data_IF_209485261799
#
_entry.id   IF_209485261799
#
_cell.length_a   1.000
_cell.length_b   1.000
_cell.length_c   1.000
_cell.angle_alpha   90.00
_cell.angle_beta   90.00
_cell.angle_gamma   90.00
#
_symmetry.space_group_name_H-M   'P 1'
#
loop_
_entity.id
_entity.type
_entity.pdbx_description
1 polymer ?
#
# COMPACT_ATOMS: atom_id res chain seq x y z
N UNK A 1 -21.28 15.71 0.96
CA UNK A 1 -19.69 16.28 0.66
C UNK A 1 -18.90 15.48 1.24
N UNK A 2 -18.34 14.10 1.00
CA UNK A 2 -17.43 13.82 1.85
C UNK A 2 -15.74 14.11 1.62
N UNK A 3 -15.67 15.19 1.67
CA UNK A 3 -14.06 15.28 1.44
C UNK A 3 -12.94 13.96 1.80
N UNK A 4 -13.11 13.29 0.93
CA UNK A 4 -11.80 12.75 0.66
C UNK A 4 -10.89 13.28 1.07
N UNK A 5 -9.79 13.25 2.43
CA UNK A 5 -9.12 13.83 2.72
C UNK A 5 -7.89 13.36 2.31
N UNK A 6 -7.21 14.29 1.17
CA UNK A 6 -6.19 13.51 0.10
C UNK A 6 -4.93 12.92 1.22
N UNK A 7 -4.79 11.98 1.53
CA UNK A 7 -3.51 11.27 2.43
C UNK A 7 -1.97 11.88 2.27
N UNK A 8 -2.04 11.77 0.70
CA UNK A 8 -1.10 12.99 0.15
C UNK A 8 -0.94 14.21 0.30
N UNK A 9 -1.59 15.13 0.59
CA UNK A 9 -1.90 16.45 0.54
C UNK A 9 -0.59 16.76 0.99
N UNK A 10 0.72 17.62 0.41
CA UNK A 10 1.69 18.55 0.89
C UNK A 10 2.88 17.33 1.02
N UNK A 11 3.06 16.03 0.58
CA UNK A 11 3.53 14.68 0.57
C UNK A 11 4.11 15.31 -0.41
N UNK A 12 5.40 15.44 -0.71
CA UNK A 12 6.48 14.60 -1.87
C UNK A 12 6.71 13.31 -2.38
N UNK A 13 6.73 13.34 -3.77
CA UNK A 13 6.66 11.90 -4.32
C UNK A 13 7.81 11.28 -3.67
N UNK A 14 8.66 11.20 -3.26
CA UNK A 14 9.42 10.33 -2.47
C UNK A 14 8.59 9.90 -1.24
N UNK A 15 8.44 10.76 -0.45
CA UNK A 15 7.70 9.79 0.88
C UNK A 15 6.26 9.11 0.55
N UNK A 16 5.65 9.78 -0.42
CA UNK A 16 4.59 8.82 -0.83
C UNK A 16 5.40 7.50 -1.15
N UNK A 17 5.97 7.39 -2.25
CA UNK A 17 6.73 5.98 -2.24
C UNK A 17 7.28 5.35 -1.22
N UNK A 18 7.95 6.44 -0.55
CA UNK A 18 8.53 5.13 0.65
C UNK A 18 7.55 4.79 1.66
N UNK A 19 6.57 5.46 1.79
CA UNK A 19 4.91 5.34 2.87
C UNK A 19 4.71 4.00 1.59
N UNK A 20 4.47 3.70 0.36
CA UNK A 20 3.90 2.53 -0.40
C UNK A 20 4.27 1.43 -0.12
N UNK A 21 6.08 1.76 -0.25
CA UNK A 21 6.99 0.29 0.31
C UNK A 21 6.58 -0.10 1.44
N UNK A 22 6.77 0.67 2.81
CA UNK A 22 6.82 0.51 3.97
C UNK A 22 4.83 -0.51 4.64
N UNK A 23 4.14 0.24 3.36
CA UNK A 23 2.86 -0.93 3.20
C UNK A 23 3.22 -2.03 2.61
N UNK A 24 3.99 -2.15 1.68
CA UNK A 24 4.42 -3.19 1.04
C UNK A 24 4.98 -4.50 2.19
N UNK A 25 5.67 -4.04 2.73
CA UNK A 25 6.73 -4.21 3.55
C UNK A 25 5.74 -5.12 4.91
N UNK A 26 5.04 -4.18 5.49
CA UNK A 26 3.89 -4.39 6.45
C UNK A 26 2.92 -5.51 5.87
N UNK A 27 2.55 -5.41 4.97
CA UNK A 27 1.80 -6.03 3.83
C UNK A 27 2.17 -7.98 3.89
N UNK A 28 3.62 -8.01 3.21
CA UNK A 28 4.16 -9.25 3.38
C UNK A 28 4.25 -10.11 4.63
N UNK A 29 4.68 -9.01 5.59
CA UNK A 29 5.01 -9.25 7.26
C UNK A 29 3.77 -10.04 7.99
N UNK A 30 2.97 -9.51 7.35
CA UNK A 30 1.14 -9.74 8.02
C UNK A 30 0.85 -10.83 7.44
N UNK A 31 0.78 -11.30 6.08
CA UNK A 31 0.56 -12.44 5.15
C UNK A 31 1.59 -13.41 5.71
N UNK A 32 2.75 -13.16 5.88
CA UNK A 32 3.17 -14.38 6.21
C UNK A 32 3.00 -14.82 8.10
N UNK A 33 3.22 -13.83 9.07
CA UNK A 33 2.13 -14.49 9.81
C UNK A 33 1.00 -15.33 10.24
N UNK A 34 0.41 -14.85 8.92
CA UNK A 34 -1.24 -15.14 8.95
C UNK A 34 -0.69 -17.01 8.30
N UNK A 35 0.09 -16.91 7.38
CA UNK A 35 0.40 -17.98 6.92
C UNK A 35 0.38 -19.18 7.22
N UNK A 36 1.68 -18.62 8.62
CA UNK A 36 2.22 -19.50 9.34
C UNK A 36 0.82 -20.02 10.34
N UNK A 37 0.11 -19.00 10.85
CA UNK A 37 -1.10 -19.62 11.24
C UNK A 37 -2.26 -20.43 10.61
N UNK A 38 -2.02 -20.33 9.93
CA UNK A 38 -2.84 -21.42 9.13
C UNK A 38 -2.42 -22.71 8.80
N UNK A 39 -0.96 -22.68 8.13
CA UNK A 39 -0.39 -24.23 8.51
C UNK A 39 -0.33 -25.07 10.22
N UNK A 40 -0.61 -24.29 11.06
CA UNK A 40 -0.75 -25.11 12.30
C UNK A 40 -2.59 -25.28 12.59
N UNK A 41 -3.25 -24.78 12.21
CA UNK A 41 -4.63 -25.18 11.71
C UNK A 41 -5.43 -23.79 12.97
N UNK A 42 -4.81 -23.28 13.34
CA UNK A 42 -5.02 -22.00 14.08
C UNK A 42 -6.22 -21.04 13.95
N UNK A 43 -6.25 -20.88 12.41
CA UNK A 43 -7.32 -19.71 12.22
C UNK A 43 -8.20 -20.31 11.11
N UNK A 44 -9.33 -19.96 11.28
CA UNK A 44 -10.50 -20.21 10.08
C UNK A 44 -9.93 -20.00 8.72
N UNK A 45 -10.45 -20.34 7.36
CA UNK A 45 -10.66 -19.56 6.39
C UNK A 45 -11.15 -18.22 6.38
N UNK A 46 -12.29 -18.06 6.84
CA UNK A 46 -12.67 -16.67 7.06
C UNK A 46 -11.97 -15.84 7.92
N UNK A 47 -11.38 -16.48 8.79
CA UNK A 47 -10.21 -15.26 9.39
C UNK A 47 -9.53 -14.86 8.59
N UNK A 48 -8.62 -15.87 8.31
CA UNK A 48 -7.55 -15.93 7.02
C UNK A 48 -7.88 -14.90 5.67
N UNK A 49 -9.26 -15.00 5.23
CA UNK A 49 -9.21 -14.26 4.34
C UNK A 49 -9.30 -12.78 4.70
N UNK A 50 -10.18 -12.47 5.77
CA UNK A 50 -10.43 -11.30 6.41
C UNK A 50 -9.28 -10.66 6.45
N UNK A 51 -8.10 -10.98 7.51
CA UNK A 51 -6.93 -10.71 7.72
C UNK A 51 -6.13 -10.10 5.92
N UNK A 52 -5.82 -11.39 5.47
CA UNK A 52 -5.42 -10.82 3.98
C UNK A 52 -6.30 -9.37 2.89
N UNK A 53 -7.67 -9.70 3.69
CA UNK A 53 -8.41 -8.04 2.71
C UNK A 53 -7.78 -6.67 3.43
N UNK A 54 -7.91 -7.43 4.41
CA UNK A 54 -7.56 -6.03 5.75
C UNK A 54 -6.33 -4.96 4.61
N UNK A 55 -5.40 -6.16 4.98
CA UNK A 55 -3.61 -5.51 4.95
C UNK A 55 -4.01 -5.33 2.91
N UNK A 56 -4.56 -5.72 2.32
CA UNK A 56 -4.76 -5.58 0.60
C UNK A 56 -5.32 -4.24 0.70
N UNK A 57 -6.17 -3.89 1.63
CA UNK A 57 -6.81 -2.94 1.46
C UNK A 57 -6.10 -1.45 1.94
N UNK A 58 -5.18 -1.71 2.62
CA UNK A 58 -4.42 -0.71 3.19
C UNK A 58 -2.81 -0.21 2.02
N UNK A 59 -2.53 -1.26 1.64
CA UNK A 59 -1.77 -1.20 0.83
C UNK A 59 -2.51 -0.86 -0.36
N UNK A 60 -3.34 -1.01 -1.50
CA UNK A 60 -3.92 -0.37 -2.03
C UNK A 60 -4.56 0.97 -1.99
N UNK A 61 -4.64 1.72 -1.07
CA UNK A 61 -4.81 2.94 -0.08
C UNK A 61 -3.54 3.80 -0.50
N UNK A 62 -2.10 3.42 -0.01
CA UNK A 62 -0.59 3.30 -0.25
C UNK A 62 -0.80 3.64 -1.63
N UNK A 63 -1.01 2.78 -2.28
CA UNK A 63 -0.67 2.44 -4.24
C UNK A 63 -1.66 3.61 -4.64
N UNK A 64 -2.83 4.01 -4.94
CA UNK A 64 -3.90 4.85 -4.92
C UNK A 64 -3.29 6.27 -4.17
N UNK A 65 -2.76 6.65 -3.42
CA UNK A 65 -2.04 7.69 -3.35
C UNK A 65 -0.88 8.36 -4.54
N UNK A 66 0.41 7.16 -4.51
CA UNK A 66 1.12 7.18 -5.23
C UNK A 66 0.51 7.23 -7.03
N UNK A 67 -0.63 6.82 -7.59
CA UNK A 67 -1.16 6.55 -8.35
C UNK A 67 -2.06 8.00 -8.92
N UNK A 68 -2.23 8.99 -7.75
CA UNK A 68 -3.23 10.21 -7.72
C UNK A 68 -1.99 11.29 -7.87
N UNK A 69 -0.83 11.31 -7.04
CA UNK A 69 0.32 12.33 -6.80
C UNK A 69 0.38 12.94 -7.97
N UNK A 70 0.04 14.38 -8.87
CA UNK A 70 0.64 15.18 -10.03
C UNK A 70 2.52 15.41 -9.79
N UNK A 71 3.12 14.77 -10.35
CA UNK A 71 4.53 15.54 -10.47
C UNK A 71 5.06 17.06 -10.54
N UNK A 72 5.92 17.12 -10.30
CA UNK A 72 5.91 19.34 -10.22
C UNK A 72 6.37 19.46 -11.60
N UNK A 73 7.45 18.56 -11.92
CA UNK A 73 8.16 19.02 -12.96
C UNK A 73 8.71 17.34 -13.72
N UNK A 74 9.53 17.54 -14.87
CA UNK A 74 9.23 16.49 -15.79
C UNK A 74 10.17 15.61 -15.41
N UNK A 75 11.20 16.01 -14.54
CA UNK A 75 12.44 15.08 -13.73
C UNK A 75 11.68 14.15 -12.63
N UNK A 76 10.73 14.96 -12.50
CA UNK A 76 9.47 13.73 -11.06
C UNK A 76 8.45 12.85 -12.05
N UNK A 77 8.04 13.65 -13.70
CA UNK A 77 7.33 12.77 -14.11
C UNK A 77 8.10 11.39 -14.28
N UNK A 78 9.28 11.65 -14.77
CA UNK A 78 10.17 10.13 -14.61
C UNK A 78 10.37 9.52 -13.76
N UNK A 79 10.62 10.14 -12.64
CA UNK A 79 10.84 9.23 -11.25
C UNK A 79 9.29 8.17 -10.97
N UNK A 80 8.35 8.85 -11.09
CA UNK A 80 6.89 8.38 -10.99
C UNK A 80 6.56 7.14 -11.91
N UNK A 81 7.07 7.77 -13.15
CA UNK A 81 7.17 6.58 -14.12
C UNK A 81 7.78 5.21 -13.62
N UNK A 82 9.08 5.37 -13.20
CA UNK A 82 10.28 4.01 -12.96
C UNK A 82 9.48 3.65 -11.94
N UNK A 83 8.94 4.23 -10.64
CA UNK A 83 8.27 3.68 -9.53
C UNK A 83 7.52 2.80 -9.87
N UNK A 84 6.60 3.15 -10.94
CA UNK A 84 5.19 2.52 -11.08
C UNK A 84 5.29 1.13 -12.36
N UNK A 85 6.63 1.68 -13.03
CA UNK A 85 6.70 0.12 -13.37
C UNK A 85 7.73 -0.98 -12.93
N UNK A 86 8.27 -0.65 -11.90
CA UNK A 86 8.89 -1.92 -10.98
C UNK A 86 8.15 -2.20 -10.59
#
# INVERSE_FOLDING_TARGET
MVEARNEGAGLSLAEITERHIAAQKAAADVVREWDERRAVGDVSSVAYASALLAVATEEAAARRIVMEYCPLDHQESIRKLVYISA
#
